data_IF_933799916581
#
_entry.id   IF_933799916581
#
_cell.length_a   1.000
_cell.length_b   1.000
_cell.length_c   1.000
_cell.angle_alpha   90.00
_cell.angle_beta   90.00
_cell.angle_gamma   90.00
#
_symmetry.space_group_name_H-M   'P 1'
#
loop_
_entity.id
_entity.type
_entity.pdbx_description
1 polymer ?
#
# COMPACT_ATOMS: atom_id res chain seq x y z
N UNK A 1 -14.55 20.04 -17.63
CA UNK A 1 -14.77 18.88 -16.99
C UNK A 1 -13.52 18.15 -17.38
N UNK A 2 -13.18 17.96 -16.13
CA UNK A 2 -11.68 17.50 -16.13
C UNK A 2 -11.82 15.91 -16.86
N UNK A 3 -11.36 15.38 -17.82
CA UNK A 3 -11.12 14.33 -18.34
C UNK A 3 -10.51 13.35 -17.17
N UNK A 4 -10.48 12.25 -16.98
CA UNK A 4 -9.80 11.19 -15.99
C UNK A 4 -9.01 10.41 -17.09
N UNK A 5 -8.06 11.09 -17.39
CA UNK A 5 -6.72 10.59 -18.24
C UNK A 5 -6.15 8.94 -17.98
N UNK A 6 -6.68 8.35 -18.45
CA UNK A 6 -5.68 7.04 -19.05
C UNK A 6 -4.59 6.19 -17.97
N UNK A 7 -5.09 5.21 -17.09
CA UNK A 7 -3.79 4.36 -16.68
C UNK A 7 -2.73 4.41 -17.40
N UNK A 8 -1.61 4.66 -17.67
CA UNK A 8 -0.44 4.53 -18.44
C UNK A 8 -0.33 3.13 -17.89
N UNK A 9 0.17 2.43 -18.90
CA UNK A 9 0.51 0.89 -18.69
C UNK A 9 1.89 1.76 -18.76
N UNK A 10 2.63 2.11 -17.52
CA UNK A 10 4.20 1.93 -17.40
C UNK A 10 5.05 0.93 -18.03
N UNK A 11 6.01 1.33 -18.09
CA UNK A 11 6.99 -0.06 -19.16
C UNK A 11 7.08 -0.64 -18.30
N UNK A 12 6.98 -2.14 -18.52
CA UNK A 12 7.34 -2.75 -17.50
C UNK A 12 8.76 -3.41 -17.80
N UNK A 13 9.82 -3.14 -17.53
CA UNK A 13 10.90 -3.87 -17.36
C UNK A 13 11.14 -5.04 -17.16
N UNK A 14 11.67 -5.87 -17.54
CA UNK A 14 12.31 -7.30 -17.45
C UNK A 14 13.00 -7.86 -16.40
N UNK A 15 12.86 -7.71 -15.29
CA UNK A 15 14.09 -7.80 -14.23
C UNK A 15 14.45 -9.39 -13.99
N UNK A 16 15.76 -9.96 -14.28
CA UNK A 16 15.46 -11.24 -13.84
C UNK A 16 15.35 -11.51 -12.42
N UNK A 17 14.68 -12.27 -11.87
CA UNK A 17 14.27 -12.50 -10.56
C UNK A 17 14.75 -13.80 -9.84
N UNK A 18 15.64 -14.07 -8.83
CA UNK A 18 16.02 -15.39 -8.75
C UNK A 18 14.81 -16.15 -7.72
N UNK A 19 14.26 -16.86 -7.46
CA UNK A 19 13.04 -17.60 -6.72
C UNK A 19 14.21 -19.20 -6.77
N UNK A 20 13.43 -19.68 -5.42
CA UNK A 20 13.90 -21.25 -5.02
C UNK A 20 12.95 -22.07 -6.01
N UNK A 21 13.90 -23.04 -6.42
CA UNK A 21 13.00 -23.99 -7.29
C UNK A 21 11.75 -24.88 -6.64
N UNK A 22 11.69 -24.86 -5.36
CA UNK A 22 10.31 -25.47 -4.74
C UNK A 22 9.37 -24.70 -5.16
N UNK A 23 9.29 -22.91 -5.61
CA UNK A 23 8.41 -22.01 -5.50
C UNK A 23 8.11 -21.97 -7.04
N UNK A 24 9.72 -22.37 -8.06
CA UNK A 24 9.12 -22.11 -9.16
C UNK A 24 8.33 -23.16 -9.77
N UNK A 25 8.39 -24.52 -9.18
CA UNK A 25 7.88 -26.21 -9.27
C UNK A 25 6.43 -25.99 -8.73
N UNK A 26 5.79 -25.37 -7.40
CA UNK A 26 4.65 -25.39 -7.24
C UNK A 26 3.96 -24.34 -8.53
N UNK A 27 4.34 -23.23 -8.58
CA UNK A 27 3.85 -21.97 -9.24
C UNK A 27 3.67 -22.67 -10.74
N UNK A 28 4.46 -23.50 -11.64
CA UNK A 28 4.13 -23.98 -12.78
C UNK A 28 2.91 -25.26 -12.60
N UNK A 29 2.85 -25.99 -11.39
CA UNK A 29 1.79 -26.88 -11.12
C UNK A 29 0.69 -26.63 -10.70
N UNK A 30 0.34 -24.95 -10.54
CA UNK A 30 -0.75 -24.76 -10.03
C UNK A 30 -0.98 -23.66 -11.30
N UNK A 31 0.04 -23.19 -12.40
CA UNK A 31 -0.10 -22.58 -13.88
C UNK A 31 -0.09 -20.81 -12.97
N UNK A 32 0.60 -20.85 -12.35
CA UNK A 32 0.56 -19.19 -11.90
C UNK A 32 1.21 -18.28 -12.66
N UNK A 33 0.95 -16.94 -12.89
CA UNK A 33 1.90 -16.26 -13.61
C UNK A 33 2.72 -15.87 -13.09
N UNK A 34 4.42 -15.97 -12.57
CA UNK A 34 5.00 -15.66 -11.96
C UNK A 34 5.59 -14.40 -11.62
N UNK A 35 5.69 -13.55 -12.98
CA UNK A 35 5.52 -12.27 -13.25
C UNK A 35 4.57 -11.59 -12.68
N UNK A 36 3.79 -11.59 -13.05
CA UNK A 36 1.72 -10.92 -12.36
C UNK A 36 1.99 -11.22 -11.06
N UNK A 37 2.54 -12.08 -10.28
CA UNK A 37 2.34 -12.75 -8.91
C UNK A 37 3.73 -11.83 -8.38
N UNK A 38 4.91 -11.26 -8.84
CA UNK A 38 5.75 -11.11 -8.59
C UNK A 38 5.61 -9.42 -8.22
N UNK A 39 5.46 -8.99 -9.51
CA UNK A 39 4.95 -7.79 -9.79
C UNK A 39 3.86 -7.05 -8.50
N UNK A 40 2.74 -8.10 -7.94
CA UNK A 40 1.57 -7.30 -6.90
C UNK A 40 2.47 -7.82 -6.06
N UNK A 41 3.36 -8.80 -5.53
CA UNK A 41 4.26 -9.04 -4.41
C UNK A 41 4.94 -7.67 -3.98
N UNK A 42 5.45 -7.11 -5.29
CA UNK A 42 6.57 -5.67 -4.61
C UNK A 42 6.01 -4.72 -4.67
N UNK A 43 4.19 -4.81 -5.44
CA UNK A 43 3.50 -3.51 -5.52
C UNK A 43 3.35 -3.33 -3.81
N UNK A 44 2.61 -4.37 -2.99
CA UNK A 44 2.72 -4.63 -1.76
C UNK A 44 3.37 -3.88 -0.85
N UNK A 45 4.55 -4.61 -0.61
CA UNK A 45 5.77 -4.73 -0.36
C UNK A 45 6.07 -2.91 -0.18
N UNK A 46 6.05 -2.46 -1.38
CA UNK A 46 6.49 -1.05 -1.39
C UNK A 46 4.77 -0.27 -0.66
N UNK A 47 4.31 -1.07 -1.14
CA UNK A 47 3.07 0.24 -0.19
C UNK A 47 3.11 -0.03 1.22
N UNK A 48 3.50 -1.39 1.86
CA UNK A 48 3.49 -1.14 3.41
C UNK A 48 4.49 -0.40 3.89
N UNK A 49 5.72 -0.61 3.31
CA UNK A 49 7.41 0.50 3.32
C UNK A 49 6.85 1.53 3.36
N UNK A 50 6.11 2.31 1.96
CA UNK A 50 5.53 3.59 2.27
C UNK A 50 4.76 4.11 3.22
N UNK A 51 3.79 3.12 3.98
CA UNK A 51 2.65 2.93 5.09
C UNK A 51 3.58 3.40 6.18
N UNK A 52 3.96 2.33 6.23
CA UNK A 52 5.65 2.50 7.48
C UNK A 52 6.13 3.83 7.68
N UNK A 53 6.84 4.42 6.37
CA UNK A 53 7.49 5.65 6.68
C UNK A 53 6.46 6.45 6.48
N UNK A 54 5.79 6.90 6.25
CA UNK A 54 4.32 7.81 6.67
C UNK A 54 4.32 7.51 7.71
N UNK A 55 3.84 6.77 8.21
CA UNK A 55 3.54 6.56 10.08
C UNK A 55 4.22 7.51 10.93
N UNK A 56 5.56 6.70 10.20
CA UNK A 56 6.75 7.16 11.19
C UNK A 56 7.04 8.63 11.28
N UNK A 57 6.92 9.35 9.93
CA UNK A 57 6.89 11.02 9.49
C UNK A 57 5.61 11.49 10.08
N UNK A 58 4.48 10.70 10.51
CA UNK A 58 3.70 11.66 10.86
C UNK A 58 3.00 11.49 12.05
N UNK A 59 3.98 10.58 13.02
CA UNK A 59 3.71 10.39 13.97
C UNK A 59 3.93 11.18 15.28
N UNK A 60 4.59 12.01 15.06
CA UNK A 60 4.03 13.64 15.64
C UNK A 60 3.19 14.39 15.43
N UNK A 61 2.67 14.68 14.81
CA UNK A 61 1.60 15.56 14.02
C UNK A 61 0.18 14.44 14.51
N UNK A 62 0.23 13.03 14.29
CA UNK A 62 -1.25 11.97 15.00
C UNK A 62 -1.00 12.20 16.28
N UNK A 63 -0.29 11.84 17.06
CA UNK A 63 0.15 12.22 18.55
C UNK A 63 -0.45 13.77 19.37
N UNK A 64 0.19 14.60 18.43
CA UNK A 64 -0.68 15.94 18.65
C UNK A 64 -1.84 16.50 18.33
N UNK A 65 -2.40 15.79 17.23
CA UNK A 65 -3.64 15.63 17.29
C UNK A 65 -4.47 14.56 17.84
N UNK A 66 -4.00 13.77 18.65
CA UNK A 66 -4.23 12.69 19.58
C UNK A 66 -4.55 13.30 21.11
N UNK A 67 -3.89 14.20 21.56
CA UNK A 67 -3.62 15.03 22.78
C UNK A 67 -4.21 15.81 22.47
N UNK A 68 -4.73 16.64 21.82
CA UNK A 68 -5.52 17.60 21.30
C UNK A 68 -7.43 16.79 21.17
N UNK A 69 -7.33 15.67 21.20
CA UNK A 69 -8.66 15.25 21.13
C UNK A 69 -9.06 14.50 22.30
N UNK A 70 -8.00 14.05 22.87
CA UNK A 70 -8.01 13.47 24.47
C UNK A 70 -8.25 15.02 25.90
N UNK A 71 -7.61 15.78 25.05
CA UNK A 71 -7.68 17.07 25.92
C UNK A 71 -9.07 18.21 25.95
N UNK A 72 -9.73 18.00 24.43
CA UNK A 72 -10.57 18.65 24.26
C UNK A 72 -12.17 17.99 23.48
N UNK A 73 -12.38 17.03 23.78
CA UNK A 73 -12.83 16.11 23.19
C UNK A 73 -12.89 15.90 21.57
N UNK A 74 -13.55 15.24 21.31
CA UNK A 74 -14.03 14.85 19.41
C UNK A 74 -14.81 16.55 19.05
N UNK A 75 -14.21 17.53 18.57
CA UNK A 75 -14.61 18.59 17.92
C UNK A 75 -16.16 18.72 17.49
N UNK A 76 -16.51 17.73 17.06
CA UNK A 76 -17.43 17.74 15.52
C UNK A 76 -18.40 16.71 16.26
N UNK A 77 -18.43 15.63 17.70
CA UNK A 77 -19.26 14.69 18.16
C UNK A 77 -21.00 15.62 18.52
N UNK A 78 -20.93 16.59 18.69
CA UNK A 78 -21.84 17.45 19.05
C UNK A 78 -22.73 17.74 18.03
N UNK A 79 -22.34 17.45 16.64
CA UNK A 79 -23.37 16.72 15.19
C UNK A 79 -23.19 15.79 15.22
N UNK A 80 -23.05 14.99 15.48
CA UNK A 80 -23.55 13.56 15.27
C UNK A 80 -24.57 13.59 15.25
N UNK A 81 -25.73 13.22 14.68
CA UNK A 81 -27.07 12.94 14.42
C UNK A 81 -26.99 11.09 14.22
N UNK A 82 -27.95 10.72 15.11
CA UNK A 82 -28.38 9.60 15.42
C UNK A 82 -29.23 8.75 14.35
#
# INVERSE_FOLDING_TARGET
MPSLSSSQSAPKRATNVTLTESLLSEAKALHINISQAAEAGVALAIKRKRTELWLKENKEAIDSSNAFVEEHGLPLAKYRMF
#
